data_IF_875372089660
#
_entry.id   IF_875372089660
#
_cell.length_a   1.000
_cell.length_b   1.000
_cell.length_c   1.000
_cell.angle_alpha   90.00
_cell.angle_beta   90.00
_cell.angle_gamma   90.00
#
_symmetry.space_group_name_H-M   'P 1'
#
loop_
_entity.id
_entity.type
_entity.pdbx_description
1 polymer ?
#
# COMPACT_ATOMS: atom_id res chain seq x y z
N UNK A 1 -26.26 -9.04 -8.58
CA UNK A 1 -25.43 -9.33 -9.16
C UNK A 1 -24.60 -8.14 -9.35
N UNK A 2 -24.13 -7.62 -8.01
CA UNK A 2 -23.15 -6.07 -8.30
C UNK A 2 -21.78 -6.72 -7.55
N UNK A 3 -20.91 -7.07 -8.20
CA UNK A 3 -19.59 -7.58 -7.46
C UNK A 3 -18.56 -6.36 -8.26
N UNK A 4 -17.83 -5.49 -6.78
CA UNK A 4 -16.79 -4.88 -7.68
C UNK A 4 -16.29 -5.28 -9.18
N UNK A 5 -16.04 -4.67 -9.62
CA UNK A 5 -15.45 -4.63 -11.20
C UNK A 5 -13.93 -4.02 -10.75
N UNK A 6 -12.74 -4.88 -11.53
CA UNK A 6 -11.67 -4.13 -11.55
C UNK A 6 -11.69 -2.73 -11.94
N UNK A 7 -12.05 -2.25 -12.81
CA UNK A 7 -11.99 -1.08 -13.70
C UNK A 7 -12.76 0.27 -12.91
N UNK A 8 -13.66 -0.23 -12.06
CA UNK A 8 -14.25 0.47 -11.28
C UNK A 8 -13.34 0.83 -9.82
N UNK A 9 -12.66 0.00 -9.38
CA UNK A 9 -12.37 0.02 -8.35
C UNK A 9 -10.68 1.22 -8.70
N UNK A 10 -10.13 0.60 -9.86
CA UNK A 10 -9.25 1.25 -10.15
C UNK A 10 -9.54 2.49 -10.53
N UNK A 11 -10.52 3.20 -10.97
CA UNK A 11 -11.03 4.53 -11.39
C UNK A 11 -11.05 5.28 -9.90
N UNK A 12 -11.69 4.56 -8.86
CA UNK A 12 -12.39 5.30 -7.55
C UNK A 12 -10.99 5.75 -6.60
N UNK A 13 -9.78 4.70 -7.24
CA UNK A 13 -8.75 4.88 -6.53
C UNK A 13 -7.30 6.06 -7.28
N UNK A 14 -7.72 5.50 -8.67
CA UNK A 14 -7.21 7.02 -9.25
C UNK A 14 -7.56 8.25 -9.34
N UNK A 15 -9.13 8.34 -9.01
CA UNK A 15 -9.42 9.43 -8.67
C UNK A 15 -8.88 10.18 -7.52
N UNK A 16 -8.63 9.39 -6.61
CA UNK A 16 -8.32 10.46 -5.57
C UNK A 16 -6.68 9.74 -5.20
N UNK A 17 -5.65 9.07 -6.20
CA UNK A 17 -5.08 9.48 -6.18
C UNK A 17 -3.77 9.39 -7.79
N UNK A 18 -4.38 10.68 -8.52
CA UNK A 18 -3.80 11.01 -9.72
C UNK A 18 -2.26 11.05 -9.68
N UNK A 19 -1.40 11.09 -8.77
CA UNK A 19 -0.16 10.68 -8.71
C UNK A 19 0.42 9.46 -8.74
N UNK A 20 -0.76 8.84 -8.54
CA UNK A 20 -0.13 6.98 -8.33
C UNK A 20 -0.44 6.42 -9.66
N UNK A 21 -0.28 5.02 -9.85
CA UNK A 21 0.06 4.33 -10.58
C UNK A 21 -0.81 2.97 -10.13
N UNK A 22 -2.65 3.29 -10.46
CA UNK A 22 -2.88 2.10 -9.43
C UNK A 22 -3.17 0.85 -10.35
N UNK A 23 -2.98 -0.38 -9.75
CA UNK A 23 -3.03 -1.68 -10.69
C UNK A 23 -3.83 -2.45 -9.65
N UNK A 24 -5.49 -2.92 -10.29
CA UNK A 24 -5.61 -3.63 -9.77
C UNK A 24 -5.88 -5.57 -10.11
N UNK A 25 -6.12 -6.98 -9.01
CA UNK A 25 -5.99 -7.97 -9.98
C UNK A 25 -6.92 -8.81 -9.28
N UNK A 26 -7.64 -9.11 -10.20
CA UNK A 26 -8.70 -9.64 -9.46
C UNK A 26 -8.18 -11.83 -9.35
N UNK A 27 -8.50 -12.06 -8.60
CA UNK A 27 -7.81 -13.53 -8.36
C UNK A 27 -9.10 -14.58 -8.73
N UNK A 28 -8.48 -15.32 -8.83
CA UNK A 28 -9.89 -16.62 -9.18
C UNK A 28 -10.78 -17.57 -7.71
N UNK A 29 -9.79 -16.84 -6.78
CA UNK A 29 -10.11 -17.40 -5.73
C UNK A 29 -11.42 -16.43 -4.73
N UNK A 30 -11.68 -15.11 -5.28
CA UNK A 30 -12.69 -14.32 -5.48
C UNK A 30 -12.14 -12.87 -4.33
N UNK A 31 -10.86 -13.57 -4.54
CA UNK A 31 -9.97 -11.86 -3.41
C UNK A 31 -9.38 -11.03 -5.18
N UNK A 32 -9.66 -9.94 -4.15
CA UNK A 32 -8.69 -8.79 -4.64
C UNK A 32 -7.42 -8.08 -4.29
N UNK A 33 -6.68 -7.78 -5.39
CA UNK A 33 -5.26 -7.24 -5.06
C UNK A 33 -5.00 -6.13 -5.52
N UNK A 34 -4.50 -4.94 -4.88
CA UNK A 34 -4.14 -3.54 -5.71
C UNK A 34 -2.59 -3.16 -5.00
N UNK A 35 -2.38 -2.84 -6.09
CA UNK A 35 -0.63 -2.05 -6.56
C UNK A 35 -0.89 -0.66 -6.49
N UNK A 36 -0.63 0.11 -5.42
CA UNK A 36 -0.60 1.23 -5.49
C UNK A 36 1.23 1.68 -5.90
N UNK A 37 1.59 2.49 -7.28
CA UNK A 37 3.11 2.43 -7.24
C UNK A 37 3.17 4.19 -7.24
N UNK A 38 3.81 4.89 -6.69
CA UNK A 38 4.10 6.22 -6.64
C UNK A 38 5.32 6.31 -7.39
N UNK A 39 5.60 7.57 -7.86
CA UNK A 39 6.61 8.44 -8.49
C UNK A 39 7.86 8.31 -7.95
N UNK A 40 7.96 8.35 -6.33
CA UNK A 40 9.12 9.01 -6.05
C UNK A 40 10.27 6.99 -5.21
N UNK A 41 9.16 6.07 -5.23
CA UNK A 41 9.97 4.79 -4.69
C UNK A 41 8.71 4.00 -3.75
N UNK A 42 8.05 4.94 -3.65
CA UNK A 42 6.86 4.43 -2.39
C UNK A 42 5.72 3.70 -3.22
N UNK A 43 5.97 1.84 -2.60
CA UNK A 43 4.99 1.10 -3.46
C UNK A 43 4.29 0.56 -2.32
N UNK A 44 3.01 0.39 -2.68
CA UNK A 44 1.81 -0.08 -1.25
C UNK A 44 0.92 -1.13 -2.52
N UNK A 45 1.11 -2.24 -1.86
CA UNK A 45 0.85 -3.38 -2.22
C UNK A 45 -0.49 -3.66 -1.30
N UNK A 46 -1.96 -4.24 -1.64
CA UNK A 46 -3.02 -4.31 -0.51
C UNK A 46 -3.26 -6.02 -1.24
N UNK A 47 -3.14 -6.70 -0.48
CA UNK A 47 -3.79 -8.55 -1.05
C UNK A 47 -4.61 -8.86 -0.01
N UNK A 48 -5.26 -10.00 -0.74
CA UNK A 48 -6.09 -10.52 0.34
C UNK A 48 -7.78 -9.83 0.12
N UNK A 49 -8.19 -8.80 -0.36
CA UNK A 49 -9.03 -8.44 -0.05
C UNK A 49 -10.50 -8.93 -0.52
N UNK A 50 -11.20 -9.47 0.55
CA UNK A 50 -12.37 -10.52 0.27
C UNK A 50 -13.52 -9.38 -0.22
N UNK A 51 -14.08 -9.67 -1.77
CA UNK A 51 -15.12 -9.30 -2.02
C UNK A 51 -16.18 -9.12 -1.81
N UNK A 52 -16.44 -10.06 -0.93
CA UNK A 52 -18.13 -10.53 -0.88
C UNK A 52 -18.58 -9.77 0.73
N UNK A 53 -17.42 -9.67 1.20
CA UNK A 53 -17.49 -8.48 2.14
C UNK A 53 -18.01 -6.98 2.22
N UNK A 54 -17.62 -6.73 0.30
CA UNK A 54 -18.33 -4.93 -0.24
C UNK A 54 -19.22 -5.30 -1.07
N UNK A 55 -19.88 -5.09 -0.39
CA UNK A 55 -21.42 -5.08 -1.45
C UNK A 55 -22.36 -3.37 -1.49
N UNK A 56 -22.95 -3.56 -2.29
CA UNK A 56 -23.89 -1.70 -2.38
C UNK A 56 -23.06 -1.23 -3.47
N UNK A 57 -23.47 -0.08 -3.79
CA UNK A 57 -23.01 1.22 -4.59
C UNK A 57 -21.78 1.46 -3.71
N UNK A 58 -22.05 2.03 -2.21
CA UNK A 58 -21.04 2.51 -1.46
C UNK A 58 -20.02 1.53 -1.45
N UNK A 59 -19.86 -0.10 -1.78
CA UNK A 59 -18.83 -0.52 -1.08
C UNK A 59 -17.61 -0.38 -2.10
N UNK A 60 -17.45 0.25 -2.90
CA UNK A 60 -16.41 0.98 -3.86
C UNK A 60 -15.82 1.96 -2.79
N UNK A 61 -16.17 2.84 -3.08
CA UNK A 61 -15.85 4.07 -1.74
C UNK A 61 -15.83 3.63 -0.73
N UNK A 62 -16.04 2.69 0.41
CA UNK A 62 -15.68 2.46 1.42
C UNK A 62 -14.15 1.70 1.25
N UNK A 63 -14.41 0.93 0.15
CA UNK A 63 -12.92 0.43 0.02
C UNK A 63 -11.92 0.81 -0.36
N UNK A 64 -11.73 1.69 -1.34
CA UNK A 64 -10.96 2.70 -1.06
C UNK A 64 -10.79 3.47 -0.36
N UNK A 65 -11.49 3.99 0.40
CA UNK A 65 -10.84 4.86 2.03
C UNK A 65 -10.11 3.88 3.04
N UNK A 66 -10.64 2.85 2.74
CA UNK A 66 -9.86 1.80 3.89
C UNK A 66 -7.90 1.53 3.45
N UNK A 67 -8.13 1.22 2.24
CA UNK A 67 -6.88 1.46 1.31
C UNK A 67 -5.88 2.54 2.03
N UNK A 68 -6.45 3.73 1.56
CA UNK A 68 -6.01 4.87 1.47
C UNK A 68 -5.58 5.26 2.93
N UNK A 69 -6.44 4.85 3.76
CA UNK A 69 -6.26 5.60 5.33
C UNK A 69 -5.03 4.65 5.51
N UNK A 70 -4.93 3.36 5.56
CA UNK A 70 -4.00 2.36 5.54
C UNK A 70 -2.68 2.95 5.19
N UNK A 71 -2.94 3.10 3.84
CA UNK A 71 -1.31 3.77 2.88
C UNK A 71 -0.76 5.11 4.14
N UNK A 72 -1.99 5.59 4.30
CA UNK A 72 -1.66 7.26 4.82
C UNK A 72 -1.00 6.74 6.36
N UNK A 73 -1.59 6.04 6.89
CA UNK A 73 -1.10 5.75 8.67
C UNK A 73 0.17 4.97 8.35
N UNK A 74 -0.03 4.22 7.29
CA UNK A 74 2.06 3.36 6.74
C UNK A 74 2.97 4.62 6.92
N UNK A 75 2.65 5.48 6.38
CA UNK A 75 3.32 6.26 5.75
C UNK A 75 3.53 7.44 6.59
N UNK A 76 2.87 7.97 8.09
CA UNK A 76 3.00 8.70 8.99
C UNK A 76 3.70 7.71 10.00
N UNK A 77 3.77 6.64 10.54
CA UNK A 77 4.52 5.78 11.00
C UNK A 77 5.97 6.01 10.27
N UNK A 78 6.35 6.00 8.90
CA UNK A 78 7.46 5.77 8.23
C UNK A 78 8.27 7.18 8.69
N UNK A 79 7.43 8.50 8.62
CA UNK A 79 8.10 9.66 8.76
C UNK A 79 8.53 9.70 10.61
N UNK A 80 7.73 9.56 10.93
CA UNK A 80 8.37 9.08 12.98
C UNK A 80 9.50 8.27 13.38
N UNK A 81 10.34 7.41 11.93
CA UNK A 81 11.12 6.94 12.45
C UNK A 81 12.71 8.00 12.02
N UNK A 82 12.40 9.26 11.20
CA UNK A 82 13.73 9.92 11.68
C UNK A 82 14.35 10.46 12.67
N UNK A 83 14.13 9.73 13.30
CA UNK A 83 15.14 9.54 15.12
C UNK A 83 15.40 8.30 15.21
N UNK A 84 16.10 7.39 14.23
CA UNK A 84 16.82 5.96 14.71
C UNK A 84 18.21 6.45 13.58
N UNK A 85 19.02 7.24 14.25
CA UNK A 85 20.56 6.89 13.77
C UNK A 85 20.95 5.71 14.07
N UNK A 86 21.29 4.76 12.86
CA UNK A 86 22.06 3.80 13.69
C UNK A 86 23.20 3.86 14.08
N UNK A 87 23.26 3.59 15.54
CA UNK A 87 24.54 2.87 16.24
C UNK A 87 25.10 2.30 15.24
N UNK A 88 26.13 2.80 14.95
CA UNK A 88 27.24 2.53 14.21
C UNK A 88 28.26 1.03 14.89
N UNK A 89 28.24 0.21 13.68
CA UNK A 89 28.74 -1.44 14.08
C UNK A 89 29.96 -1.55 14.75
N UNK A 90 29.67 -2.25 16.39
CA UNK A 90 30.89 -2.74 16.65
C UNK A 90 32.10 -3.20 16.20
N UNK A 91 33.34 -3.25 16.22
CA UNK A 91 34.15 -4.30 15.95
C UNK A 91 34.99 -4.40 14.11
N UNK A 92 35.83 -3.40 14.32
CA UNK A 92 37.03 -3.97 13.71
C UNK A 92 38.39 -2.68 13.44
N UNK A 93 39.44 -3.10 14.39
CA UNK A 93 41.09 -2.87 14.33
C UNK A 93 41.52 -4.01 14.74
N UNK A 94 41.72 -5.03 14.81
CA UNK A 94 43.07 -5.76 14.67
C UNK A 94 43.87 -5.29 13.62
N UNK A 95 45.46 -4.28 15.06
CA UNK A 95 46.35 -4.60 14.00
C UNK A 95 46.90 -3.30 13.65
N UNK A 96 47.69 -2.84 14.28
CA UNK A 96 49.47 -1.75 14.33
C UNK A 96 50.01 -2.37 15.46
N UNK A 97 51.46 -2.93 14.95
CA UNK A 97 52.50 -3.12 16.70
C UNK A 97 53.45 -1.32 16.46
N UNK A 98 53.27 -1.06 18.25
CA UNK A 98 54.95 -0.73 17.81
C UNK A 98 55.20 -1.03 19.50
#
# INVERSE_FOLDING_TARGET
MDTLSKSQIEAELAARLPSYKVTCTLHTDGTLSAVLSGPKTDHFAVTGIVRAHYRGAEAISRLANEILKEMVLSRQSMRSDRMQAPPGPATCEIGRAR
#
